data_IF_554858147092
#
_entry.id   IF_554858147092
#
_cell.length_a   1.000
_cell.length_b   1.000
_cell.length_c   1.000
_cell.angle_alpha   90.00
_cell.angle_beta   90.00
_cell.angle_gamma   90.00
#
_symmetry.space_group_name_H-M   'P 1'
#
loop_
_entity.id
_entity.type
_entity.pdbx_description
1 polymer ?
#
# COMPACT_ATOMS: atom_id res chain seq x y z
N UNK A 1 -24.35 -2.05 11.14
CA UNK A 1 -25.93 -2.65 11.60
C UNK A 1 -24.95 -4.29 11.98
N UNK A 2 -24.16 -4.66 11.29
CA UNK A 2 -23.81 -6.21 12.04
C UNK A 2 -23.24 -6.27 13.31
N UNK A 3 -22.69 -5.59 14.03
CA UNK A 3 -21.98 -5.37 15.38
C UNK A 3 -23.23 -5.30 15.99
N UNK A 4 -24.81 -4.94 15.90
CA UNK A 4 -25.54 -5.05 16.97
C UNK A 4 -26.65 -6.13 16.79
N UNK A 5 -26.56 -6.88 15.57
CA UNK A 5 -27.14 -7.75 15.73
C UNK A 5 -25.90 -9.34 16.70
N UNK A 6 -24.91 -8.85 16.06
CA UNK A 6 -23.94 -10.48 16.81
C UNK A 6 -24.18 -10.30 19.00
N UNK A 7 -23.96 -8.85 19.01
CA UNK A 7 -24.29 -8.70 20.25
C UNK A 7 -25.60 -9.14 21.14
N UNK A 8 -26.59 -8.72 20.23
CA UNK A 8 -27.78 -8.68 20.69
C UNK A 8 -28.22 -10.41 20.57
N UNK A 9 -27.69 -10.97 19.40
CA UNK A 9 -27.70 -12.98 19.59
C UNK A 9 -27.25 -12.93 20.89
N UNK A 10 -26.01 -13.09 21.36
CA UNK A 10 -25.27 -13.13 22.40
C UNK A 10 -25.93 -13.24 23.94
N UNK A 11 -26.92 -11.74 24.09
CA UNK A 11 -27.26 -11.79 25.00
C UNK A 11 -28.99 -12.50 24.84
N UNK A 12 -29.58 -12.62 24.13
CA UNK A 12 -30.66 -13.41 23.70
C UNK A 12 -30.42 -14.96 24.13
N UNK A 13 -29.08 -15.50 23.81
CA UNK A 13 -28.50 -16.85 24.11
C UNK A 13 -28.80 -16.87 25.50
N UNK A 14 -28.18 -15.95 26.27
CA UNK A 14 -28.28 -16.19 27.66
C UNK A 14 -29.53 -15.46 28.51
N UNK A 15 -29.88 -14.87 28.13
CA UNK A 15 -31.39 -14.73 28.80
C UNK A 15 -32.74 -15.86 28.27
N UNK A 16 -32.68 -16.52 27.14
CA UNK A 16 -33.51 -17.27 26.79
C UNK A 16 -33.56 -18.86 28.07
N UNK A 17 -32.54 -18.95 28.24
CA UNK A 17 -33.02 -20.30 29.46
C UNK A 17 -33.50 -19.61 30.68
N UNK A 18 -32.96 -18.55 30.85
CA UNK A 18 -33.39 -17.65 32.41
C UNK A 18 -34.91 -17.50 32.18
N UNK A 19 -35.58 -16.90 30.95
CA UNK A 19 -36.88 -17.17 30.68
C UNK A 19 -37.44 -18.25 30.67
N UNK A 20 -37.03 -19.18 30.22
CA UNK A 20 -37.85 -20.20 30.56
C UNK A 20 -37.86 -21.13 32.13
N UNK A 21 -36.73 -20.74 32.52
CA UNK A 21 -36.91 -21.18 33.59
C UNK A 21 -37.77 -20.41 34.28
N UNK A 22 -37.64 -19.21 34.67
CA UNK A 22 -38.61 -18.39 35.55
C UNK A 22 -40.06 -18.84 35.08
N UNK A 23 -40.18 -18.90 33.81
CA UNK A 23 -41.87 -19.33 33.31
C UNK A 23 -42.23 -20.89 33.86
N UNK A 24 -41.07 -22.02 33.66
CA UNK A 24 -41.15 -22.97 34.41
C UNK A 24 -41.46 -22.93 36.10
N UNK A 25 -40.34 -22.34 36.58
CA UNK A 25 -40.74 -22.44 38.15
C UNK A 25 -41.55 -21.72 39.05
N UNK A 26 -41.35 -19.80 38.48
CA UNK A 26 -42.88 -19.01 39.01
C UNK A 26 -44.15 -19.25 38.35
N UNK A 27 -44.31 -19.49 37.40
CA UNK A 27 -45.61 -19.17 36.45
C UNK A 27 -45.99 -20.48 36.02
N UNK A 28 -45.65 -21.85 35.89
CA UNK A 28 -46.12 -23.03 36.01
C UNK A 28 -46.27 -23.81 37.56
N UNK A 29 -45.00 -23.99 38.20
CA UNK A 29 -45.21 -24.43 39.45
C UNK A 29 -45.51 -23.53 40.92
N UNK A 30 -46.00 -22.08 40.26
CA UNK A 30 -46.42 -21.28 41.77
C UNK A 30 -45.34 -20.86 42.16
N UNK A 31 -43.59 -21.11 42.35
CA UNK A 31 -42.88 -21.24 43.39
C UNK A 31 -42.23 -19.49 43.77
N UNK A 32 -42.28 -18.94 44.60
CA UNK A 32 -41.31 -18.02 44.98
C UNK A 32 -40.69 -17.65 43.91
N UNK A 33 -40.65 -16.18 43.35
CA UNK A 33 -40.05 -15.34 42.65
C UNK A 33 -38.38 -15.42 42.50
N UNK A 34 -38.34 -15.07 44.24
CA UNK A 34 -37.16 -15.37 44.17
C UNK A 34 -35.82 -16.73 44.35
N UNK A 35 -37.03 -17.35 44.68
CA UNK A 35 -36.38 -19.05 44.61
C UNK A 35 -36.46 -19.35 43.33
N UNK A 36 -37.20 -19.12 42.62
CA UNK A 36 -36.97 -19.83 40.67
C UNK A 36 -36.13 -18.62 40.20
N UNK A 37 -35.82 -17.76 40.65
CA UNK A 37 -34.68 -17.02 40.18
C UNK A 37 -32.66 -17.13 40.89
N UNK A 38 -33.04 -17.89 41.72
CA UNK A 38 -32.11 -18.52 42.44
C UNK A 38 -31.65 -19.88 41.68
N UNK A 39 -32.62 -20.83 41.64
CA UNK A 39 -32.78 -21.87 41.11
C UNK A 39 -32.49 -22.00 39.79
N UNK A 40 -33.06 -21.07 38.74
CA UNK A 40 -32.71 -20.92 37.20
C UNK A 40 -31.00 -20.48 37.02
N UNK A 41 -30.37 -19.47 37.74
CA UNK A 41 -29.10 -19.30 37.85
C UNK A 41 -28.02 -20.71 38.31
N UNK A 42 -28.68 -21.61 39.37
CA UNK A 42 -28.18 -22.63 39.65
C UNK A 42 -28.17 -23.51 38.22
N UNK A 43 -29.05 -23.43 37.38
CA UNK A 43 -28.79 -24.14 36.15
C UNK A 43 -27.80 -24.38 35.22
N UNK A 44 -27.52 -22.95 35.43
CA UNK A 44 -26.07 -22.39 34.21
C UNK A 44 -24.67 -22.82 35.29
N UNK A 45 -25.16 -23.55 36.20
CA UNK A 45 -23.68 -24.02 36.84
C UNK A 45 -24.10 -25.85 37.07
N UNK A 46 -24.83 -25.88 36.38
CA UNK A 46 -25.60 -27.67 36.38
C UNK A 46 -25.68 -27.83 37.82
N UNK A 47 -25.96 -26.91 38.48
CA UNK A 47 -27.40 -27.22 40.28
C UNK A 47 -28.32 -27.19 39.69
N UNK A 48 -29.32 -28.61 39.18
CA UNK A 48 -30.61 -28.07 39.11
C UNK A 48 -31.43 -28.71 40.63
N UNK A 49 -31.58 -28.55 41.75
CA UNK A 49 -31.92 -29.60 42.69
C UNK A 49 -33.07 -30.07 42.32
N UNK A 50 -34.11 -30.08 43.14
CA UNK A 50 -35.57 -30.85 43.28
C UNK A 50 -36.58 -29.89 42.29
N UNK A 51 -36.25 -29.90 41.00
CA UNK A 51 -37.01 -28.75 40.16
C UNK A 51 -38.56 -29.71 39.63
N UNK A 52 -39.30 -29.48 39.65
CA UNK A 52 -40.69 -29.68 39.05
C UNK A 52 -40.86 -30.26 38.04
N UNK A 53 -41.12 -31.62 37.18
CA UNK A 53 -41.21 -31.62 36.00
C UNK A 53 -41.89 -30.68 35.03
N UNK A 54 -41.99 -29.63 34.24
CA UNK A 54 -42.30 -29.03 33.04
C UNK A 54 -41.75 -28.61 31.96
N UNK A 55 -42.29 -28.76 30.88
CA UNK A 55 -41.39 -28.27 29.67
C UNK A 55 -40.74 -27.21 30.10
N UNK A 56 -41.05 -25.74 30.38
CA UNK A 56 -40.24 -24.96 30.44
C UNK A 56 -38.74 -25.16 31.18
N UNK A 57 -38.96 -26.10 32.41
CA UNK A 57 -37.88 -26.55 33.56
C UNK A 57 -36.77 -27.03 32.14
N UNK A 58 -37.25 -28.48 31.78
CA UNK A 58 -36.58 -28.76 30.79
C UNK A 58 -35.85 -28.14 29.79
N UNK A 59 -36.33 -26.76 29.08
CA UNK A 59 -35.92 -26.60 28.35
C UNK A 59 -34.50 -25.39 28.95
N UNK A 60 -35.04 -24.68 30.23
CA UNK A 60 -34.39 -24.50 30.65
C UNK A 60 -32.99 -25.13 31.16
N UNK A 61 -33.05 -26.49 31.82
CA UNK A 61 -32.24 -27.46 32.25
C UNK A 61 -31.27 -27.63 31.00
N UNK A 62 -31.23 -27.65 29.80
CA UNK A 62 -30.23 -28.14 28.77
C UNK A 62 -29.93 -26.91 27.85
N UNK A 63 -30.26 -25.81 28.22
CA UNK A 63 -29.78 -24.28 27.05
C UNK A 63 -28.85 -23.77 28.29
N UNK A 64 -29.32 -23.68 29.70
CA UNK A 64 -28.62 -22.49 30.47
C UNK A 64 -27.00 -23.67 30.41
N UNK A 65 -26.63 -24.20 30.36
CA UNK A 65 -25.37 -25.01 30.56
C UNK A 65 -24.37 -24.47 29.36
N UNK A 66 -25.44 -25.14 28.20
CA UNK A 66 -24.88 -24.35 26.60
C UNK A 66 -24.61 -23.27 26.92
N UNK A 67 -25.74 -22.26 27.26
CA UNK A 67 -25.04 -21.03 27.17
C UNK A 67 -23.97 -20.71 28.16
N UNK A 68 -23.65 -21.52 29.10
CA UNK A 68 -22.21 -21.33 29.97
C UNK A 68 -21.35 -21.68 29.33
N UNK A 69 -21.44 -23.01 28.81
CA UNK A 69 -20.00 -23.10 27.75
C UNK A 69 -19.98 -22.46 26.51
N UNK A 70 -21.08 -22.38 26.02
CA UNK A 70 -20.61 -20.97 24.94
C UNK A 70 -19.87 -20.03 25.48
N UNK A 71 -20.08 -19.20 26.50
CA UNK A 71 -19.64 -17.82 27.39
C UNK A 71 -17.88 -18.25 27.59
N UNK A 72 -17.96 -19.74 28.32
CA UNK A 72 -16.50 -20.37 28.42
C UNK A 72 -15.66 -20.58 27.54
N UNK A 73 -15.73 -20.89 26.87
CA UNK A 73 -15.03 -21.14 25.11
C UNK A 73 -15.24 -19.48 24.54
N UNK A 74 -15.91 -18.56 24.81
CA UNK A 74 -15.74 -17.39 24.32
C UNK A 74 -14.10 -16.78 25.06
N UNK A 75 -14.45 -16.58 26.55
CA UNK A 75 -13.97 -16.48 27.46
C UNK A 75 -12.09 -16.99 27.24
N UNK A 76 -12.55 -18.10 26.88
CA UNK A 76 -11.34 -19.02 27.09
C UNK A 76 -10.05 -18.32 25.22
N UNK A 77 -11.26 -18.18 24.35
CA UNK A 77 -10.65 -17.93 23.51
C UNK A 77 -9.90 -16.25 23.51
N UNK A 78 -10.72 -15.48 24.35
CA UNK A 78 -10.18 -14.03 24.40
C UNK A 78 -8.66 -14.27 25.75
N UNK A 79 -8.99 -14.86 26.35
CA UNK A 79 -8.18 -15.02 27.39
C UNK A 79 -6.67 -15.80 26.72
N UNK A 80 -6.76 -16.67 25.94
CA UNK A 80 -5.82 -17.22 24.85
C UNK A 80 -5.02 -16.29 23.86
N UNK A 81 -5.89 -15.37 23.32
CA UNK A 81 -5.52 -14.32 22.52
C UNK A 81 -4.76 -13.31 23.40
N UNK A 82 -4.99 -12.89 24.39
CA UNK A 82 -4.18 -11.89 25.49
C UNK A 82 -2.86 -12.72 25.99
N UNK A 83 -3.08 -13.38 26.74
CA UNK A 83 -1.53 -14.47 26.74
C UNK A 83 -0.81 -14.77 25.72
N UNK A 84 -1.13 -15.09 24.33
CA UNK A 84 -0.79 -15.53 22.88
C UNK A 84 0.15 -14.12 22.97
N UNK A 85 -0.33 -13.25 23.24
CA UNK A 85 0.28 -11.92 22.93
C UNK A 85 1.64 -11.15 23.75
N UNK A 86 0.55 -11.65 25.05
CA UNK A 86 1.81 -11.14 26.03
C UNK A 86 2.84 -12.46 26.10
N UNK A 87 3.10 -13.64 25.70
CA UNK A 87 3.94 -14.56 25.29
C UNK A 87 4.69 -14.02 24.31
N UNK A 88 4.43 -13.54 23.32
CA UNK A 88 4.81 -12.90 22.02
C UNK A 88 5.48 -11.68 22.06
N UNK A 89 5.07 -10.84 23.33
CA UNK A 89 5.67 -9.74 23.45
C UNK A 89 6.67 -9.91 24.02
N UNK A 90 6.80 -10.78 24.57
CA UNK A 90 8.37 -11.44 25.01
C UNK A 90 9.49 -11.74 24.81
N UNK A 91 8.91 -11.91 23.21
CA UNK A 91 9.76 -12.39 22.32
C UNK A 91 10.64 -10.71 21.57
N UNK A 92 11.62 -10.68 21.16
CA UNK A 92 11.78 -9.68 20.04
C UNK A 92 11.91 -9.41 19.17
N UNK A 93 11.03 -8.50 18.50
CA UNK A 93 10.41 -7.90 17.38
C UNK A 93 8.99 -8.44 17.23
N UNK A 94 8.34 -8.54 18.46
CA UNK A 94 7.09 -9.10 17.98
C UNK A 94 5.75 -7.98 17.47
N UNK A 95 4.97 -8.11 16.97
CA UNK A 95 4.41 -7.23 15.68
C UNK A 95 2.43 -7.52 15.94
N UNK A 96 1.68 -6.90 16.22
CA UNK A 96 0.35 -6.95 16.19
C UNK A 96 -0.27 -6.16 15.22
N UNK A 97 -0.92 -6.99 14.13
CA UNK A 97 -1.89 -6.53 12.74
C UNK A 97 -2.85 -6.33 13.04
N UNK A 98 -3.54 -5.07 12.57
CA UNK A 98 -5.08 -4.78 12.89
C UNK A 98 -5.95 -4.79 11.64
N UNK A 99 -7.06 -5.31 11.42
CA UNK A 99 -7.65 -5.02 10.39
C UNK A 99 -8.03 -6.46 10.21
N UNK A 100 -8.46 -6.54 8.80
CA UNK A 100 -9.63 -7.69 8.30
C UNK A 100 -8.76 -7.87 6.78
N UNK A 101 -9.06 -8.79 6.52
CA UNK A 101 -9.36 -9.27 4.84
C UNK A 101 -8.22 -10.25 4.52
N UNK A 102 -7.67 -10.59 2.98
CA UNK A 102 -6.82 -11.20 2.87
C UNK A 102 -5.46 -10.78 2.83
N UNK A 103 -4.98 -9.47 3.35
CA UNK A 103 -3.96 -8.29 3.19
C UNK A 103 -3.48 -8.76 5.04
N UNK A 104 -4.79 -8.88 5.41
CA UNK A 104 -3.89 -9.45 7.37
C UNK A 104 -3.50 -10.96 7.19
N UNK A 105 -4.27 -11.70 6.61
CA UNK A 105 -3.85 -12.95 6.91
C UNK A 105 -2.51 -13.71 6.07
N UNK A 106 -2.06 -12.79 4.82
CA UNK A 106 -1.11 -12.20 4.11
C UNK A 106 0.22 -12.27 5.27
N UNK A 107 0.18 -11.14 5.56
CA UNK A 107 1.07 -10.45 6.72
C UNK A 107 1.47 -11.21 7.70
N UNK A 108 0.08 -12.01 8.48
CA UNK A 108 0.26 -13.12 9.49
C UNK A 108 1.13 -14.46 8.81
N UNK A 109 1.28 -14.78 8.00
CA UNK A 109 1.50 -15.84 7.63
C UNK A 109 3.05 -15.51 7.80
N UNK A 110 3.55 -14.61 6.65
CA UNK A 110 4.56 -13.51 6.37
C UNK A 110 5.01 -13.66 7.81
N UNK A 111 4.86 -12.73 8.67
CA UNK A 111 5.22 -12.85 10.03
C UNK A 111 5.40 -13.67 11.31
N UNK A 112 4.68 -15.15 10.23
CA UNK A 112 4.98 -15.83 11.25
C UNK A 112 4.71 -16.08 12.44
N UNK A 113 5.90 -16.23 13.63
CA UNK A 113 5.57 -16.11 15.65
C UNK A 113 5.80 -15.05 15.51
N UNK A 114 6.29 -14.28 14.99
CA UNK A 114 6.46 -12.67 15.42
C UNK A 114 4.96 -12.09 15.68
N UNK A 115 3.83 -12.44 14.16
CA UNK A 115 2.52 -11.89 13.90
C UNK A 115 1.58 -12.20 14.82
N UNK A 116 0.91 -11.50 15.64
CA UNK A 116 -0.65 -11.42 16.38
C UNK A 116 -1.51 -10.58 15.49
N UNK A 117 -2.42 -11.79 15.43
CA UNK A 117 -3.82 -11.05 14.66
C UNK A 117 -4.44 -9.75 16.01
N UNK A 118 -4.65 -8.85 16.05
CA UNK A 118 -5.75 -7.85 16.82
C UNK A 118 -7.25 -7.65 17.06
N UNK A 119 -7.81 -7.64 17.39
CA UNK A 119 -8.98 -7.40 17.87
C UNK A 119 -9.64 -5.98 18.19
N UNK A 120 -10.64 -6.07 18.95
CA UNK A 120 -10.90 -4.67 19.49
C UNK A 120 -10.68 -3.87 20.33
N UNK A 121 -9.56 -4.80 21.27
CA UNK A 121 -8.71 -4.59 22.23
C UNK A 121 -6.69 -4.70 22.20
N UNK A 122 -6.28 -2.98 22.37
CA UNK A 122 -5.34 -3.28 22.00
C UNK A 122 -4.60 -4.26 22.52
N UNK A 123 -3.13 -5.10 22.01
CA UNK A 123 -2.57 -6.70 22.48
C UNK A 123 -1.21 -5.89 22.88
N UNK A 124 -0.31 -5.84 23.37
CA UNK A 124 1.04 -5.96 23.42
C UNK A 124 2.10 -6.15 22.44
N UNK A 125 2.48 -5.56 21.63
CA UNK A 125 3.72 -5.68 20.88
C UNK A 125 4.89 -5.18 20.78
N UNK A 126 5.53 -4.91 19.90
CA UNK A 126 6.56 -4.07 19.89
C UNK A 126 6.45 -3.11 18.47
N UNK A 127 5.73 -3.28 17.53
CA UNK A 127 5.24 -3.15 16.44
C UNK A 127 3.68 -3.31 16.14
N UNK A 128 3.46 -2.05 15.20
CA UNK A 128 1.86 -1.99 15.32
C UNK A 128 1.59 -1.53 13.64
N UNK A 129 1.04 -3.09 12.63
CA UNK A 129 0.72 -2.47 11.19
C UNK A 129 -1.10 -2.40 11.66
N UNK A 130 -1.22 -1.45 10.83
CA UNK A 130 -2.63 -1.16 11.01
C UNK A 130 -3.12 -1.31 9.07
N UNK A 131 -3.97 -2.24 9.11
CA UNK A 131 -4.37 -2.36 7.74
C UNK A 131 -6.00 -2.23 7.08
N UNK A 132 -6.52 -1.60 6.12
CA UNK A 132 -8.13 -1.71 5.98
C UNK A 132 -8.06 0.00 5.51
N UNK A 133 -9.34 0.05 5.50
CA UNK A 133 -10.52 1.67 5.42
C UNK A 133 -9.44 2.99 6.40
N UNK A 134 -8.44 3.63 5.62
CA UNK A 134 -7.98 4.88 6.77
C UNK A 134 -8.30 5.53 7.65
N UNK A 135 -10.31 5.70 7.69
CA UNK A 135 -10.77 6.14 8.11
C UNK A 135 -10.78 5.22 9.99
N UNK A 136 -10.97 4.02 9.98
CA UNK A 136 -11.04 3.03 10.70
C UNK A 136 -9.64 3.05 11.44
N UNK A 137 -8.24 3.00 10.67
CA UNK A 137 -7.36 3.23 11.08
C UNK A 137 -6.84 3.92 12.02
N UNK A 138 -7.16 5.66 11.56
CA UNK A 138 -7.03 7.31 12.07
C UNK A 138 -8.08 6.67 13.36
N UNK A 139 -9.00 6.30 13.54
CA UNK A 139 -9.81 6.14 14.50
C UNK A 139 -9.15 5.51 15.60
N UNK A 140 -8.71 4.28 15.24
CA UNK A 140 -7.89 3.32 16.00
C UNK A 140 -6.77 3.47 16.87
N UNK A 141 -6.02 4.20 15.92
CA UNK A 141 -4.80 4.86 16.06
C UNK A 141 -5.03 5.97 17.49
N UNK A 142 -6.17 6.89 17.08
CA UNK A 142 -6.42 8.42 18.08
C UNK A 142 -6.99 7.92 19.48
N UNK A 143 -7.73 6.84 19.12
CA UNK A 143 -7.98 5.37 20.53
C UNK A 143 -6.79 5.22 21.39
N UNK A 144 -6.14 4.89 20.88
CA UNK A 144 -5.07 3.85 21.24
C UNK A 144 -3.65 4.57 21.19
N UNK A 145 -3.88 6.14 20.97
CA UNK A 145 -2.61 7.25 20.66
C UNK A 145 -1.67 7.39 21.72
N UNK A 146 -2.12 7.27 23.72
CA UNK A 146 -1.00 7.46 24.67
C UNK A 146 -0.28 5.85 24.58
N UNK A 147 -1.09 4.88 24.40
CA UNK A 147 -0.24 3.55 24.54
C UNK A 147 0.90 3.39 23.17
N UNK A 148 0.25 4.11 22.24
CA UNK A 148 1.15 4.19 20.71
C UNK A 148 1.85 4.65 21.16
N UNK A 149 2.93 5.86 21.71
CA UNK A 149 3.23 7.00 21.60
C UNK A 149 4.67 6.43 21.53
N UNK A 150 5.01 5.32 21.91
CA UNK A 150 6.62 4.71 22.15
C UNK A 150 6.90 3.88 21.35
N UNK A 151 6.15 3.62 20.48
CA UNK A 151 5.57 2.47 19.43
C UNK A 151 5.95 2.90 17.67
N UNK A 152 6.61 2.33 16.93
CA UNK A 152 6.47 1.95 15.68
C UNK A 152 4.68 1.58 15.12
N UNK A 153 4.32 2.32 14.37
CA UNK A 153 3.16 2.27 14.14
C UNK A 153 2.77 2.50 12.98
N UNK A 154 2.54 1.33 11.62
CA UNK A 154 2.66 1.33 10.57
C UNK A 154 0.96 1.77 9.87
N UNK A 155 0.33 2.95 9.15
CA UNK A 155 -0.83 3.39 9.27
C UNK A 155 -1.02 3.17 7.55
N UNK A 156 -2.20 2.14 6.86
CA UNK A 156 -2.69 1.55 5.53
C UNK A 156 -2.80 3.22 5.13
N UNK A 157 -2.95 3.85 4.28
CA UNK A 157 -3.45 5.65 4.08
C UNK A 157 -3.47 4.77 2.73
N UNK A 158 -3.84 5.60 1.90
CA UNK A 158 -4.66 6.26 0.65
C UNK A 158 -4.21 7.66 0.06
N UNK A 159 -4.90 8.80 1.10
CA UNK A 159 -4.67 9.61 1.20
C UNK A 159 -4.01 10.88 1.70
N UNK A 160 -3.66 10.14 2.71
CA UNK A 160 -2.53 10.76 3.57
C UNK A 160 -1.29 10.86 3.44
N UNK A 161 -0.94 11.63 1.48
CA UNK A 161 0.20 11.69 2.07
C UNK A 161 0.80 12.05 3.50
N UNK A 162 2.38 11.33 3.26
CA UNK A 162 3.03 11.40 4.65
C UNK A 162 3.13 12.66 5.56
N UNK A 163 2.43 13.81 4.62
CA UNK A 163 2.21 15.28 5.53
C UNK A 163 1.76 15.41 6.20
N UNK A 164 0.76 14.92 6.66
CA UNK A 164 0.10 14.71 8.67
C UNK A 164 1.11 14.45 9.60
N UNK A 165 2.03 13.57 9.48
CA UNK A 165 2.70 12.98 10.49
C UNK A 165 3.90 13.60 11.06
N UNK A 166 4.22 14.56 11.94
CA UNK A 166 5.13 15.01 12.62
C UNK A 166 5.69 13.53 13.66
N UNK A 167 5.18 13.05 13.72
CA UNK A 167 5.50 11.80 15.11
C UNK A 167 6.52 10.70 14.09
N UNK A 168 7.70 10.92 14.42
CA UNK A 168 8.98 9.96 13.71
C UNK A 168 8.09 8.29 13.99
N UNK A 169 7.51 7.87 14.76
CA UNK A 169 7.13 6.05 15.29
C UNK A 169 5.61 6.11 14.32
N UNK A 170 5.17 7.17 13.29
CA UNK A 170 4.10 7.03 12.72
C UNK A 170 4.06 6.87 11.35
N UNK A 171 4.11 6.24 10.30
CA UNK A 171 4.65 5.72 9.65
C UNK A 171 3.40 5.18 8.33
N UNK A 172 3.31 5.97 7.19
CA UNK A 172 2.06 5.58 6.24
C UNK A 172 2.60 5.20 4.89
N UNK A 173 1.83 3.91 4.89
CA UNK A 173 2.23 3.13 3.83
C UNK A 173 0.27 2.85 2.54
N UNK A 174 0.78 3.30 1.73
CA UNK A 174 -0.03 2.82 0.38
C UNK A 174 0.33 1.38 -0.09
N UNK A 175 -0.42 0.53 -0.63
CA UNK A 175 -0.52 -0.77 -0.59
C UNK A 175 0.42 -0.64 -2.16
N UNK A 176 -0.55 0.31 -2.97
CA UNK A 176 -0.69 0.50 -4.84
C UNK A 176 0.28 0.93 -5.01
N UNK A 177 0.97 1.82 -4.25
CA UNK A 177 2.02 2.67 -4.62
C UNK A 177 3.47 1.68 -4.45
N UNK A 178 3.01 1.16 -3.18
CA UNK A 178 4.46 0.08 -3.22
C UNK A 178 4.52 -1.34 -4.26
N UNK A 179 3.48 -1.38 -4.43
CA UNK A 179 3.27 -2.43 -5.98
C UNK A 179 3.29 -2.00 -7.04
N UNK A 180 3.39 -0.60 -7.68
CA UNK A 180 3.96 0.10 -8.53
C UNK A 180 4.93 0.38 -8.96
N UNK A 181 5.69 0.44 -7.69
CA UNK A 181 7.19 0.62 -7.41
C UNK A 181 7.88 -0.76 -7.82
N UNK A 182 7.58 -1.86 -7.32
CA UNK A 182 8.00 -3.44 -7.13
C UNK A 182 7.81 -3.48 -9.24
N UNK A 183 6.54 -3.20 -9.44
CA UNK A 183 6.48 -2.93 -10.59
C UNK A 183 7.53 -3.07 -11.42
N UNK A 184 7.58 -1.56 -11.62
CA UNK A 184 8.49 -0.86 -12.74
C UNK A 184 9.80 -0.79 -12.18
N UNK A 185 10.48 -1.65 -10.89
CA UNK A 185 11.79 -2.12 -10.88
C UNK A 185 12.29 -3.62 -11.37
N UNK A 186 10.92 -4.41 -11.72
CA UNK A 186 11.68 -5.67 -12.35
C UNK A 186 11.41 -5.66 -13.91
N UNK A 187 10.01 -5.10 -13.71
CA UNK A 187 9.31 -4.41 -15.71
C UNK A 187 10.19 -3.54 -16.26
N UNK A 188 11.79 -3.88 -16.53
CA UNK A 188 12.57 -3.33 -17.35
C UNK A 188 12.09 -2.98 -18.83
N UNK A 189 11.62 -1.59 -19.41
CA UNK A 189 11.12 -1.47 -20.73
C UNK A 189 12.57 -0.62 -21.49
N UNK A 190 13.31 -0.54 -20.79
CA UNK A 190 14.72 -0.15 -21.81
C UNK A 190 15.20 -0.94 -22.95
N UNK A 191 15.38 -2.19 -22.92
CA UNK A 191 15.12 -2.79 -24.27
C UNK A 191 14.47 -2.78 -25.11
N UNK A 192 13.13 -2.78 -25.12
CA UNK A 192 11.90 -2.97 -25.87
C UNK A 192 12.31 -1.57 -26.40
N UNK A 193 12.18 -0.62 -25.79
CA UNK A 193 12.45 1.52 -26.19
C UNK A 193 13.71 0.95 -26.87
N UNK A 194 14.84 0.93 -27.17
CA UNK A 194 15.81 0.91 -27.78
C UNK A 194 15.79 0.09 -29.31
N UNK A 195 14.81 -1.16 -29.16
CA UNK A 195 14.26 -1.31 -30.36
C UNK A 195 13.32 -0.75 -31.22
N UNK A 196 12.84 -0.50 -30.74
CA UNK A 196 11.69 1.01 -30.75
C UNK A 196 11.93 1.98 -31.17
N UNK A 197 13.19 2.55 -31.27
CA UNK A 197 13.63 3.93 -31.11
C UNK A 197 13.15 4.56 -30.49
N UNK A 198 13.02 4.13 -29.17
CA UNK A 198 12.12 4.89 -27.85
C UNK A 198 10.60 5.77 -28.11
N UNK A 199 9.99 5.05 -29.18
CA UNK A 199 8.81 4.62 -29.44
C UNK A 199 8.09 3.88 -28.61
N UNK A 200 7.35 4.01 -27.95
CA UNK A 200 6.45 2.81 -27.02
C UNK A 200 5.04 3.28 -26.92
N UNK A 201 4.26 2.26 -26.50
CA UNK A 201 2.61 2.55 -26.51
C UNK A 201 2.64 1.60 -24.97
N UNK A 202 2.11 2.03 -24.35
CA UNK A 202 1.82 1.06 -23.19
C UNK A 202 -0.20 1.66 -22.75
N UNK A 203 -0.79 0.42 -22.39
CA UNK A 203 -2.49 0.53 -22.14
C UNK A 203 -2.65 -0.30 -21.20
N UNK A 204 -3.08 0.26 -20.32
CA UNK A 204 -3.83 0.12 -19.18
C UNK A 204 -5.47 -0.14 -19.29
N UNK A 205 -5.66 -1.25 -19.12
CA UNK A 205 -6.93 -1.63 -18.73
C UNK A 205 -7.68 -2.01 -17.17
N UNK A 206 -8.94 -0.76 -17.27
CA UNK A 206 -8.82 -0.15 -15.37
C UNK A 206 -7.91 0.15 -14.75
N UNK A 207 -8.74 1.47 -14.55
CA UNK A 207 -7.48 2.83 -13.62
C UNK A 207 -8.09 2.90 -12.51
N UNK A 208 -8.26 2.18 -11.23
CA UNK A 208 -8.71 2.79 -10.11
C UNK A 208 -7.24 3.21 -8.99
N UNK A 209 -6.88 3.11 -7.92
CA UNK A 209 -5.85 3.76 -6.98
C UNK A 209 -4.58 3.12 -7.60
N UNK A 210 -4.39 1.41 -8.12
CA UNK A 210 -3.42 1.38 -8.10
C UNK A 210 -3.01 1.39 -10.46
N UNK A 211 -3.68 1.95 -10.97
CA UNK A 211 -3.67 2.33 -11.96
C UNK A 211 -3.21 3.96 -11.99
N UNK A 212 -3.34 4.72 -10.98
CA UNK A 212 -2.67 6.00 -10.44
C UNK A 212 -1.78 5.75 -10.18
N UNK A 213 -1.30 5.24 -9.70
CA UNK A 213 -0.03 4.53 -8.79
C UNK A 213 1.22 4.44 -10.17
N UNK A 214 0.28 3.18 -10.42
CA UNK A 214 1.34 2.68 -12.27
C UNK A 214 1.80 3.71 -12.65
N UNK A 215 0.69 4.87 -13.31
CA UNK A 215 0.60 5.56 -14.29
C UNK A 215 2.04 6.88 -13.43
N UNK A 216 1.30 7.09 -12.28
CA UNK A 216 2.36 8.22 -11.65
C UNK A 216 3.80 7.84 -11.84
N UNK A 217 4.04 6.83 -11.13
CA UNK A 217 5.78 6.18 -11.29
C UNK A 217 6.18 5.62 -12.91
N UNK A 218 5.32 5.10 -14.02
CA UNK A 218 5.43 4.82 -15.02
C UNK A 218 6.17 6.47 -15.66
N UNK A 219 5.01 7.66 -15.53
CA UNK A 219 5.61 8.63 -16.10
C UNK A 219 7.18 9.05 -15.23
N UNK A 220 7.85 9.09 -14.22
CA UNK A 220 8.49 9.29 -13.58
C UNK A 220 9.89 8.39 -14.35
N UNK A 221 9.78 6.91 -14.21
CA UNK A 221 10.67 5.83 -14.06
C UNK A 221 11.21 5.58 -15.72
N UNK A 222 10.26 5.57 -16.67
CA UNK A 222 9.94 5.71 -18.23
C UNK A 222 11.05 6.46 -18.86
N UNK A 223 12.08 6.65 -18.52
CA UNK A 223 12.72 7.75 -19.17
C UNK A 223 13.78 7.40 -19.50
N UNK A 224 14.19 7.14 -21.08
CA UNK A 224 14.72 6.46 -22.11
C UNK A 224 15.89 6.87 -22.42
N UNK A 225 15.63 8.37 -23.08
CA UNK A 225 15.81 9.22 -24.06
C UNK A 225 14.98 10.76 -24.28
N UNK A 226 16.04 11.76 -24.25
CA UNK A 226 15.46 13.48 -24.02
C UNK A 226 14.30 13.36 -25.28
N UNK A 227 14.41 12.65 -26.60
CA UNK A 227 13.09 12.56 -27.63
C UNK A 227 12.69 11.05 -27.79
N UNK A 228 12.49 10.75 -26.37
CA UNK A 228 11.35 9.70 -26.60
C UNK A 228 9.91 10.03 -26.72
N UNK A 229 9.17 8.94 -27.37
CA UNK A 229 7.90 9.27 -27.12
C UNK A 229 7.15 8.19 -26.59
N UNK A 230 6.79 8.18 -25.05
CA UNK A 230 5.65 6.81 -24.52
C UNK A 230 4.70 7.24 -24.23
N UNK A 231 3.56 6.65 -25.25
CA UNK A 231 2.23 7.30 -25.27
C UNK A 231 1.62 6.25 -24.19
N UNK A 232 0.47 6.77 -23.14
CA UNK A 232 -0.28 5.68 -22.43
C UNK A 232 -1.39 6.22 -22.68
N UNK A 233 -2.16 4.97 -22.87
CA UNK A 233 -3.62 4.75 -23.14
C UNK A 233 -4.27 3.99 -21.99
N UNK A 234 -5.22 4.80 -22.07
CA UNK A 234 -6.00 4.36 -20.42
C UNK A 234 -7.32 4.10 -20.21
N UNK A 235 -8.12 2.79 -19.82
CA UNK A 235 -9.26 2.69 -20.71
C UNK A 235 -10.08 2.71 -19.24
N UNK A 236 -11.11 2.40 -18.39
CA UNK A 236 -11.90 1.97 -17.33
C UNK A 236 -12.17 3.11 -16.40
N UNK A 237 -12.13 4.38 -16.35
CA UNK A 237 -12.06 5.62 -15.89
C UNK A 237 -11.11 6.50 -15.51
N UNK A 238 -10.44 7.58 -14.76
CA UNK A 238 -9.52 8.13 -14.44
C UNK A 238 -9.71 10.07 -15.15
N UNK A 239 -11.02 9.92 -14.92
CA UNK A 239 -11.90 11.55 -15.21
C UNK A 239 -11.37 12.50 -14.19
N UNK A 240 -11.69 12.26 -12.72
CA UNK A 240 -10.66 13.08 -11.18
C UNK A 240 -9.00 12.77 -11.68
N UNK A 241 -8.95 11.69 -11.87
CA UNK A 241 -6.57 12.07 -11.82
C UNK A 241 -6.80 12.71 -13.31
N UNK A 242 -7.56 12.76 -14.26
CA UNK A 242 -6.91 13.79 -15.39
C UNK A 242 -6.96 15.89 -15.16
N UNK A 243 -8.35 15.73 -14.01
CA UNK A 243 -9.18 16.91 -13.43
C UNK A 243 -7.73 17.46 -12.65
N UNK A 244 -7.51 16.65 -11.94
CA UNK A 244 -6.22 17.07 -10.86
C UNK A 244 -4.71 17.06 -11.14
N UNK A 245 -4.44 16.14 -12.08
CA UNK A 245 -3.26 16.59 -12.49
C UNK A 245 -2.98 16.95 -13.73
N UNK A 246 -3.24 18.61 -13.69
CA UNK A 246 -3.09 19.14 -15.29
C UNK A 246 -1.87 19.17 -15.42
N UNK A 247 -1.23 19.60 -14.69
CA UNK A 247 0.24 19.48 -15.02
C UNK A 247 1.13 18.37 -15.83
N UNK A 248 0.12 16.66 -16.26
CA UNK A 248 0.17 16.01 -17.28
C UNK A 248 0.67 16.45 -18.66
N UNK A 249 0.20 17.37 -18.80
CA UNK A 249 -0.46 17.82 -20.36
C UNK A 249 1.17 18.87 -20.62
N UNK A 250 1.60 18.91 -19.69
CA UNK A 250 3.15 19.22 -19.89
C UNK A 250 4.59 18.50 -20.10
N UNK A 251 4.11 16.66 -19.95
CA UNK A 251 4.84 15.81 -20.16
C UNK A 251 4.72 15.76 -21.90
N UNK A 252 6.00 15.58 -22.31
CA UNK A 252 6.20 14.72 -23.82
C UNK A 252 5.54 13.93 -23.92
N UNK A 253 5.57 12.76 -23.12
CA UNK A 253 4.69 11.54 -23.23
C UNK A 253 3.41 11.67 -23.22
N UNK A 254 2.59 11.34 -24.15
CA UNK A 254 1.33 11.48 -24.27
C UNK A 254 0.67 10.73 -23.38
N UNK A 255 -0.27 11.39 -22.56
CA UNK A 255 -1.35 10.37 -21.59
C UNK A 255 -2.63 10.53 -22.12
N UNK A 256 -3.37 9.60 -22.55
CA UNK A 256 -5.27 9.68 -23.35
C UNK A 256 -5.61 8.83 -22.22
N UNK A 257 -6.77 9.53 -21.57
CA UNK A 257 -8.11 8.68 -21.42
C UNK A 257 -9.07 8.61 -22.24
N UNK A 258 -9.47 7.11 -22.78
CA UNK A 258 -10.28 6.78 -23.60
C UNK A 258 -11.95 7.12 -22.64
N UNK A 259 -12.51 7.39 -23.23
CA UNK A 259 -14.28 7.26 -22.57
C UNK A 259 -14.57 5.59 -23.02
N UNK A 260 -14.35 5.32 -24.49
CA UNK A 260 -15.12 4.12 -25.33
C UNK A 260 -14.50 3.25 -24.03
N UNK A 261 -14.70 1.58 -24.22
CA UNK A 261 -14.64 0.68 -24.33
C UNK A 261 -13.17 0.41 -24.70
N UNK A 262 -12.55 -0.42 -24.15
CA UNK A 262 -11.17 -0.90 -24.50
C UNK A 262 -10.88 -2.03 -25.89
N UNK A 263 -12.63 -2.76 -26.25
CA UNK A 263 -12.99 -3.73 -27.00
C UNK A 263 -13.46 -2.55 -28.48
N UNK A 264 -13.31 -1.49 -28.18
CA UNK A 264 -13.43 -0.56 -29.60
C UNK A 264 -11.92 -0.22 -30.25
N UNK A 265 -11.09 -0.16 -29.62
CA UNK A 265 -10.23 -0.20 -29.91
C UNK A 265 -9.01 -0.96 -29.77
N UNK A 266 -9.48 -2.35 -30.38
CA UNK A 266 -8.59 -3.40 -30.20
C UNK A 266 -7.24 -3.18 -31.15
N UNK A 267 -7.13 -1.94 -31.89
CA UNK A 267 -5.87 -1.17 -32.75
C UNK A 267 -4.80 -1.03 -31.71
N UNK A 268 -5.17 -0.65 -30.51
CA UNK A 268 -4.54 0.07 -29.61
C UNK A 268 -4.02 -0.95 -28.55
N UNK A 269 -5.10 -2.00 -28.54
CA UNK A 269 -4.72 -3.24 -27.53
C UNK A 269 -3.25 -3.97 -28.09
N UNK A 270 -4.27 -4.58 -29.41
CA UNK A 270 -2.85 -5.19 -29.87
C UNK A 270 -1.63 -4.80 -30.81
N UNK A 271 -1.71 -3.45 -30.69
CA UNK A 271 -0.24 -2.44 -30.96
C UNK A 271 0.56 -2.52 -29.51
N UNK A 272 0.09 -2.41 -28.71
CA UNK A 272 0.67 -2.18 -27.23
C UNK A 272 1.98 -3.04 -27.05
N UNK A 273 3.36 -1.93 -26.49
CA UNK A 273 4.07 -3.09 -26.09
C UNK A 273 4.19 -3.46 -24.79
N UNK A 274 3.60 -2.57 -23.94
CA UNK A 274 2.94 -3.38 -22.98
C UNK A 274 1.60 -2.98 -22.75
N UNK A 275 0.70 -4.20 -22.07
CA UNK A 275 -0.43 -4.16 -21.77
C UNK A 275 -1.06 -4.68 -20.39
N UNK A 276 -1.41 -3.51 -19.81
CA UNK A 276 -1.62 -4.21 -18.05
C UNK A 276 -2.75 -4.43 -18.02
N UNK A 277 -3.34 -5.25 -17.19
CA UNK A 277 -4.83 -5.49 -16.90
C UNK A 277 -4.90 -5.40 -15.13
N UNK A 278 -5.60 -4.14 -14.45
CA UNK A 278 -5.54 -4.02 -13.46
C UNK A 278 -7.39 -4.09 -12.85
N UNK A 279 -7.84 -3.95 -13.85
CA UNK A 279 -9.69 -4.12 -13.44
C UNK A 279 -9.49 -5.73 -12.70
N UNK A 280 -10.10 -5.54 -11.27
CA UNK A 280 -10.13 -6.27 -10.28
C UNK A 280 -11.63 -6.89 -10.37
N UNK A 281 -12.61 -6.05 -10.41
CA UNK A 281 -14.06 -7.01 -11.03
C UNK A 281 -14.05 -7.42 -12.32
N UNK A 282 -14.64 -8.91 -12.24
CA UNK A 282 -14.64 -10.12 -12.65
C UNK A 282 -13.48 -10.12 -14.13
N UNK A 283 -12.30 -9.65 -13.48
CA UNK A 283 -11.16 -9.89 -14.19
C UNK A 283 -10.90 -11.46 -14.74
N UNK A 284 -11.31 -12.41 -14.67
CA UNK A 284 -11.12 -13.68 -15.47
C UNK A 284 -12.09 -13.69 -16.44
N UNK A 285 -13.03 -13.25 -16.85
CA UNK A 285 -14.18 -12.91 -17.82
C UNK A 285 -13.57 -12.12 -18.85
N UNK A 286 -12.78 -10.62 -18.37
CA UNK A 286 -11.97 -9.66 -19.39
C UNK A 286 -10.70 -10.41 -19.88
N UNK A 287 -10.29 -11.39 -19.12
CA UNK A 287 -8.86 -11.82 -19.87
C UNK A 287 -9.45 -12.79 -20.69
N UNK A 288 -10.60 -13.64 -20.84
CA UNK A 288 -11.13 -14.66 -21.85
C UNK A 288 -11.35 -13.57 -23.11
N UNK A 289 -12.14 -12.82 -22.95
CA UNK A 289 -12.83 -11.94 -23.67
C UNK A 289 -11.00 -10.80 -24.50
N UNK A 290 -10.02 -11.11 -24.01
CA UNK A 290 -9.04 -10.24 -24.19
C UNK A 290 -8.14 -11.48 -25.20
N UNK A 291 -7.74 -12.68 -24.12
CA UNK A 291 -7.16 -13.50 -24.92
C UNK A 291 -8.41 -14.26 -26.43
N UNK A 292 -9.19 -14.10 -26.55
CA UNK A 292 -10.06 -14.43 -27.61
C UNK A 292 -10.21 -12.97 -28.27
N UNK A 293 -10.11 -11.88 -28.25
CA UNK A 293 -10.31 -10.15 -29.27
C UNK A 293 -8.78 -10.55 -29.98
N UNK A 294 -7.44 -10.53 -29.32
CA UNK A 294 -6.22 -10.09 -29.64
C UNK A 294 -5.35 -11.30 -29.98
N UNK A 295 -4.56 -11.61 -30.82
CA UNK A 295 -2.80 -11.94 -30.73
C UNK A 295 -1.95 -11.63 -30.19
N UNK A 296 -2.13 -11.15 -29.00
CA UNK A 296 -1.31 -10.62 -28.18
C UNK A 296 -0.25 -11.71 -27.50
N UNK A 297 0.59 -11.62 -27.64
CA UNK A 297 2.39 -12.52 -26.99
C UNK A 297 2.49 -12.59 -25.52
N UNK A 298 1.98 -11.55 -25.11
CA UNK A 298 2.43 -10.72 -23.28
C UNK A 298 1.63 -9.89 -23.04
N UNK A 299 0.73 -10.15 -21.82
CA UNK A 299 -0.08 -9.25 -20.94
C UNK A 299 0.47 -9.53 -19.52
N UNK A 300 0.57 -8.46 -18.93
CA UNK A 300 0.79 -8.33 -17.52
C UNK A 300 -0.67 -8.04 -17.15
N UNK A 301 -1.19 -9.09 -15.84
CA UNK A 301 -2.18 -9.42 -14.95
C UNK A 301 -2.05 -8.85 -13.33
N UNK A 302 -2.33 -7.82 -13.40
CA UNK A 302 -2.63 -7.55 -11.54
C UNK A 302 -3.49 -8.32 -10.68
N UNK A 303 -3.19 -9.23 -10.31
CA UNK A 303 -4.01 -9.97 -9.62
C UNK A 303 -3.70 -9.53 -7.66
N UNK A 304 -5.23 -9.86 -7.70
CA UNK A 304 -5.63 -9.24 -6.27
C UNK A 304 -6.19 -10.07 -5.19
N UNK A 305 -6.06 -10.34 -4.11
CA UNK A 305 -6.42 -11.32 -3.50
C UNK A 305 -6.43 -13.15 -3.83
N UNK A 306 -6.92 -13.84 -2.93
CA UNK A 306 -6.44 -15.33 -3.44
C UNK A 306 -7.52 -15.33 -5.28
N UNK A 307 -7.08 -14.70 -5.93
CA UNK A 307 -7.61 -15.18 -7.30
C UNK A 307 -7.34 -16.62 -7.97
N UNK A 308 -8.21 -17.76 -7.77
CA UNK A 308 -8.37 -18.62 -8.27
C UNK A 308 -8.26 -18.48 -9.89
N UNK A 309 -7.03 -17.88 -10.70
CA UNK A 309 -7.41 -17.79 -12.00
C UNK A 309 -6.95 -19.46 -12.42
N UNK A 310 -7.18 -20.55 -11.94
CA UNK A 310 -6.72 -21.77 -12.19
C UNK A 310 -6.35 -22.18 -13.61
N UNK A 311 -7.58 -21.72 -14.46
CA UNK A 311 -7.16 -22.35 -16.15
C UNK A 311 -6.28 -20.92 -16.59
N UNK A 312 -6.63 -19.73 -16.46
CA UNK A 312 -6.04 -18.84 -17.00
C UNK A 312 -4.36 -18.53 -16.59
N UNK A 313 -4.51 -18.64 -15.34
CA UNK A 313 -2.70 -18.92 -15.29
C UNK A 313 -1.84 -19.89 -15.57
N UNK A 314 -2.50 -20.84 -16.16
CA UNK A 314 -1.40 -21.69 -17.17
C UNK A 314 -1.15 -21.47 -18.73
N UNK A 315 -1.93 -20.22 -19.28
CA UNK A 315 -1.65 -19.37 -20.37
C UNK A 315 -0.30 -18.65 -20.86
N UNK A 316 0.57 -19.60 -21.17
CA UNK A 316 1.92 -18.53 -21.26
C UNK A 316 1.94 -17.50 -21.79
N UNK A 317 0.81 -16.65 -22.49
CA UNK A 317 0.75 -14.83 -22.62
C UNK A 317 0.84 -14.47 -21.47
N UNK A 318 0.10 -15.24 -20.14
CA UNK A 318 -0.46 -14.26 -19.21
C UNK A 318 0.58 -14.40 -18.18
N UNK A 319 1.39 -12.66 -17.72
CA UNK A 319 2.20 -12.82 -15.98
C UNK A 319 1.49 -11.97 -15.51
N UNK A 320 1.44 -13.34 -14.44
CA UNK A 320 0.45 -12.75 -13.35
C UNK A 320 1.69 -12.05 -12.36
N UNK A 321 0.88 -10.94 -11.97
CA UNK A 321 1.50 -9.77 -10.52
C UNK A 321 0.59 -10.00 -9.79
N UNK A 322 1.29 -10.97 -8.52
CA UNK A 322 0.13 -11.03 -7.27
C UNK A 322 0.47 -9.80 -6.52
N UNK A 323 -0.06 -8.34 -6.73
CA UNK A 323 0.04 -7.33 -6.45
C UNK A 323 0.02 -7.15 -5.06
N UNK A 324 -0.81 -7.53 -4.06
CA UNK A 324 -1.37 -7.62 -3.16
C UNK A 324 0.01 -8.29 -2.06
N UNK A 325 0.09 -9.64 -2.59
CA UNK A 325 1.15 -10.69 -1.69
C UNK A 325 2.30 -10.21 -1.62
N UNK A 326 3.16 -8.99 -3.19
CA UNK A 326 3.92 -8.20 -2.90
C UNK A 326 4.10 -6.77 -2.27
N UNK A 327 2.99 -6.40 -2.02
CA UNK A 327 3.09 -4.89 -1.57
C UNK A 327 2.81 -4.71 -0.13
N UNK A 328 2.04 -5.79 0.64
CA UNK A 328 2.21 -6.37 1.95
C UNK A 328 2.76 -7.64 2.45
N UNK A 329 4.57 -6.91 2.43
CA UNK A 329 5.38 -8.26 3.07
C UNK A 329 6.17 -7.09 3.94
N UNK A 330 6.49 -8.10 5.48
CA UNK A 330 7.20 -7.60 6.39
C UNK A 330 8.55 -6.53 6.12
N UNK A 331 9.19 -6.94 4.96
CA UNK A 331 10.36 -6.09 4.37
C UNK A 331 10.33 -4.91 3.80
N UNK A 332 8.59 -4.79 3.11
CA UNK A 332 8.86 -3.26 2.81
C UNK A 332 7.89 -2.96 3.90
N UNK A 333 7.36 -3.00 4.46
CA UNK A 333 6.14 -2.30 5.31
C UNK A 333 7.53 -1.65 6.74
N UNK A 334 8.20 -2.96 7.54
CA UNK A 334 9.07 -2.89 8.70
C UNK A 334 10.27 -2.73 8.54
N UNK A 335 10.91 -3.10 8.10
CA UNK A 335 12.54 -2.66 7.27
C UNK A 335 12.40 -1.70 6.30
N UNK A 336 11.72 -1.57 5.72
CA UNK A 336 12.00 0.28 4.69
C UNK A 336 12.64 -0.37 3.53
N UNK A 337 12.27 -1.49 2.93
CA UNK A 337 12.99 -1.96 1.99
C UNK A 337 12.87 -1.28 0.87
N UNK A 338 11.49 -0.65 0.29
CA UNK A 338 11.92 0.43 -1.01
C UNK A 338 12.36 1.74 -0.49
N UNK A 339 12.47 2.26 1.09
CA UNK A 339 12.91 3.20 1.35
C UNK A 339 14.71 3.72 1.56
N UNK A 340 15.47 2.11 1.40
CA UNK A 340 16.66 2.22 1.74
C UNK A 340 17.41 3.04 0.87
N UNK A 341 17.14 3.38 -0.50
CA UNK A 341 18.13 3.43 -1.45
C UNK A 341 17.49 5.63 -1.55
N UNK A 342 16.30 5.93 -1.08
CA UNK A 342 16.11 7.25 -1.25
C UNK A 342 16.68 8.21 0.31
N UNK A 343 16.66 6.93 1.15
CA UNK A 343 17.19 7.96 2.65
C UNK A 343 19.01 7.66 2.19
N UNK A 344 19.23 6.83 1.75
CA UNK A 344 20.96 7.16 1.85
C UNK A 344 21.18 8.09 0.61
N UNK A 345 20.45 8.65 -0.57
CA UNK A 345 21.09 9.31 -1.59
C UNK A 345 20.78 10.96 -0.55
N UNK A 346 19.30 10.62 0.26
CA UNK A 346 19.14 12.03 0.84
C UNK A 346 20.37 12.04 2.36
N UNK A 347 20.97 11.26 2.57
CA UNK A 347 22.12 11.19 3.92
C UNK A 347 23.32 11.65 2.88
N UNK A 348 23.65 11.02 1.74
CA UNK A 348 24.61 11.97 1.20
C UNK A 348 24.44 12.99 0.85
N UNK A 349 23.07 13.96 0.81
CA UNK A 349 23.34 15.28 0.50
C UNK A 349 23.55 15.91 1.92
N UNK A 350 23.44 15.49 2.69
CA UNK A 350 22.98 16.13 3.94
C UNK A 350 24.88 15.86 4.37
N UNK A 351 25.77 14.94 3.82
CA UNK A 351 26.79 14.75 4.04
C UNK A 351 27.78 15.66 3.16
N UNK A 352 27.72 15.76 1.69
CA UNK A 352 28.23 16.74 1.39
C UNK A 352 28.05 18.51 1.67
N UNK A 353 26.53 18.91 1.71
CA UNK A 353 26.10 20.08 1.83
C UNK A 353 26.15 20.74 2.97
N UNK A 354 25.68 19.97 3.74
CA UNK A 354 25.68 20.27 5.37
C UNK A 354 26.92 19.60 6.39
N UNK A 355 27.85 18.62 6.04
CA UNK A 355 28.36 17.80 7.02
C UNK A 355 27.90 17.01 7.46
N UNK A 356 27.12 16.33 7.45
CA UNK A 356 26.42 15.45 8.66
C UNK A 356 27.32 14.22 8.31
N UNK A 357 27.54 13.56 9.00
CA UNK A 357 28.24 12.04 9.27
C UNK A 357 27.70 10.93 8.46
N UNK A 358 27.89 9.94 7.70
CA UNK A 358 26.96 9.28 7.24
C UNK A 358 27.14 7.62 8.24
N UNK A 359 25.96 7.76 9.20
CA UNK A 359 25.59 7.05 9.98
C UNK A 359 24.31 6.17 10.18
N UNK A 360 23.95 5.25 10.65
CA UNK A 360 22.42 4.81 10.28
C UNK A 360 21.60 5.30 10.95
N UNK A 361 22.04 6.43 12.52
CA UNK A 361 21.19 7.01 13.10
C UNK A 361 20.97 8.53 12.46
N UNK A 362 21.71 8.98 11.81
CA UNK A 362 21.65 10.49 10.93
C UNK A 362 20.68 10.00 9.98
N UNK A 363 20.80 8.90 8.99
CA UNK A 363 19.92 8.61 7.87
C UNK A 363 18.14 8.68 8.47
N UNK A 364 18.30 8.36 9.62
CA UNK A 364 16.92 8.16 10.18
C UNK A 364 16.37 9.18 10.26
N UNK A 365 17.26 10.38 10.90
CA UNK A 365 17.30 11.61 11.60
C UNK A 365 16.99 12.72 10.44
N UNK A 366 17.60 12.54 9.21
CA UNK A 366 17.88 13.67 8.06
C UNK A 366 16.37 13.30 7.68
N UNK A 367 16.20 12.21 7.00
CA UNK A 367 15.03 11.74 6.30
C UNK A 367 13.70 12.49 7.37
N UNK A 368 13.71 12.15 8.34
CA UNK A 368 12.57 12.75 9.29
C UNK A 368 12.19 14.44 9.11
N UNK A 369 13.44 15.34 8.94
CA UNK A 369 13.91 16.04 8.47
C UNK A 369 13.02 17.01 7.29
N UNK A 370 12.86 15.61 6.51
CA UNK A 370 12.45 16.18 5.19
C UNK A 370 10.79 16.76 5.08
N UNK A 371 10.47 17.81 4.42
CA UNK A 371 9.11 18.01 3.69
C UNK A 371 8.65 17.12 3.40
N UNK A 372 7.17 16.46 3.21
CA UNK A 372 7.39 15.40 2.47
C UNK A 372 7.38 15.11 0.56
N UNK A 373 6.91 16.37 -0.09
CA UNK A 373 7.31 16.92 -1.72
C UNK A 373 8.99 16.33 -1.57
N UNK A 374 9.76 16.95 -0.68
CA UNK A 374 10.88 16.52 -1.27
C UNK A 374 11.54 15.09 -0.61
N UNK A 375 10.59 14.05 0.35
CA UNK A 375 10.91 12.86 0.25
C UNK A 375 10.35 12.08 -0.60
N UNK A 376 9.13 12.59 -1.57
CA UNK A 376 8.90 11.95 -2.41
C UNK A 376 10.05 11.71 -3.81
N UNK A 377 10.70 13.54 -4.28
CA UNK A 377 11.38 13.70 -4.95
C UNK A 377 12.57 12.62 -4.55
N UNK A 378 12.84 11.79 -3.91
CA UNK A 378 14.26 11.27 -3.14
C UNK A 378 13.69 9.87 -3.45
N UNK A 379 12.43 9.56 -3.55
CA UNK A 379 11.68 8.13 -3.42
C UNK A 379 11.78 8.42 -5.27
N UNK A 380 11.45 9.33 -6.17
CA UNK A 380 11.72 9.16 -7.37
C UNK A 380 12.64 8.88 -8.00
N UNK A 381 13.91 9.35 -7.42
CA UNK A 381 15.32 9.58 -8.11
C UNK A 381 15.62 7.68 -8.11
N UNK A 382 15.65 7.65 -6.44
CA UNK A 382 15.60 6.34 -5.88
C UNK A 382 15.25 4.90 -6.71
N UNK A 383 14.01 5.40 -7.45
CA UNK A 383 13.37 4.65 -8.12
C UNK A 383 13.97 4.30 -9.35
N UNK A 384 14.39 5.43 -10.07
CA UNK A 384 14.88 5.72 -11.59
C UNK A 384 15.66 5.17 -11.34
N UNK A 385 16.67 4.43 -10.65
CA UNK A 385 17.95 4.03 -10.57
C UNK A 385 18.40 2.94 -11.18
N UNK A 386 17.40 1.93 -10.78
CA UNK A 386 17.77 0.37 -12.13
C UNK A 386 17.43 0.69 -13.71
N UNK A 387 16.72 1.59 -14.26
CA UNK A 387 16.70 2.05 -15.71
C UNK A 387 17.81 2.78 -15.70
N UNK A 388 18.74 3.32 -14.75
CA UNK A 388 19.84 3.77 -15.11
C UNK A 388 21.26 2.83 -14.92
N UNK A 389 20.73 2.27 -14.58
CA UNK A 389 21.77 0.80 -13.98
C UNK A 389 21.82 -0.11 -15.91
N UNK A 390 20.32 -0.36 -15.88
CA UNK A 390 20.26 -0.85 -17.72
C UNK A 390 20.61 -0.55 -18.66
N UNK A 391 20.81 1.02 -18.65
CA UNK A 391 20.86 1.98 -19.75
C UNK A 391 23.15 1.68 -19.21
N UNK A 392 23.47 2.07 -18.37
CA UNK A 392 24.69 2.13 -18.48
C UNK A 392 25.35 0.06 -18.83
N UNK A 393 24.97 -0.28 -18.56
CA UNK A 393 25.13 -1.96 -18.29
C UNK A 393 25.01 -2.25 -19.93
N UNK A 394 24.02 -1.51 -20.86
CA UNK A 394 23.83 -1.59 -22.42
C UNK A 394 24.95 -0.84 -22.77
N UNK A 395 25.11 0.06 -22.94
CA UNK A 395 26.69 1.14 -23.28
C UNK A 395 27.74 -0.13 -23.02
N UNK A 396 27.79 -1.09 -21.65
CA UNK A 396 28.90 -1.50 -21.06
C UNK A 396 29.74 -0.83 -20.57
N UNK A 397 29.35 0.13 -19.11
CA UNK A 397 29.89 0.85 -18.66
C UNK A 397 29.58 0.63 -16.70
N UNK A 398 30.62 0.78 -16.20
CA UNK A 398 30.73 0.53 -14.96
C UNK A 398 29.53 1.76 -14.18
N UNK A 399 28.36 0.92 -13.26
CA UNK A 399 27.57 1.94 -12.46
C UNK A 399 28.81 2.72 -11.40
N UNK A 400 29.80 3.75 -11.77
CA UNK A 400 30.78 4.78 -11.12
C UNK A 400 30.88 5.91 -11.87
N UNK A 401 30.25 6.92 -11.27
CA UNK A 401 30.44 8.21 -11.86
C UNK A 401 31.53 8.68 -12.21
N UNK A 402 32.95 8.23 -11.69
CA UNK A 402 34.41 8.52 -11.68
C UNK A 402 34.38 7.96 -13.32
N UNK A 403 34.29 6.67 -13.49
CA UNK A 403 34.47 6.37 -14.80
C UNK A 403 33.24 6.56 -15.93
N UNK A 404 32.73 7.42 -16.07
CA UNK A 404 31.72 7.79 -17.05
C UNK A 404 32.34 8.74 -18.06
N UNK A 405 32.26 7.95 -19.37
CA UNK A 405 32.77 9.23 -20.40
C UNK A 405 32.00 10.56 -20.29
N UNK A 406 32.45 11.66 -20.67
CA UNK A 406 31.59 13.28 -20.25
C UNK A 406 30.35 13.16 -21.35
N UNK A 407 30.26 12.50 -22.09
CA UNK A 407 29.18 12.58 -22.77
C UNK A 407 27.65 11.63 -22.35
N UNK A 408 27.85 10.86 -21.79
CA UNK A 408 27.31 10.05 -20.82
C UNK A 408 26.70 10.47 -19.50
N UNK A 409 27.92 10.88 -18.88
CA UNK A 409 27.46 11.89 -18.02
C UNK A 409 26.60 12.99 -17.56
N UNK A 410 26.57 14.00 -19.04
CA UNK A 410 25.50 14.77 -20.05
C UNK A 410 24.38 14.02 -19.92
N UNK A 411 24.55 13.32 -20.71
CA UNK A 411 23.03 12.64 -21.29
C UNK A 411 22.62 12.15 -19.94
N UNK A 412 22.81 11.76 -18.61
CA UNK A 412 22.34 11.06 -17.63
C UNK A 412 21.72 12.12 -16.66
N UNK A 413 22.43 13.47 -17.00
CA UNK A 413 22.05 14.12 -15.96
C UNK A 413 20.81 15.30 -16.66
N UNK A 414 20.73 15.46 -18.26
CA UNK A 414 19.80 15.50 -18.58
C UNK A 414 18.39 15.13 -18.70
N UNK A 415 18.40 13.18 -18.71
CA UNK A 415 17.57 12.46 -18.01
C UNK A 415 16.96 12.73 -17.00
N UNK A 416 18.06 13.04 -15.75
CA UNK A 416 17.76 13.14 -14.42
C UNK A 416 17.16 14.71 -14.39
N UNK A 417 17.09 15.41 -15.05
CA UNK A 417 16.65 16.79 -15.45
C UNK A 417 15.41 16.70 -15.93
N UNK A 418 15.06 16.08 -16.52
CA UNK A 418 13.51 15.75 -17.17
C UNK A 418 12.57 14.83 -16.28
N UNK A 419 13.37 13.64 -15.44
CA UNK A 419 12.40 12.88 -14.31
C UNK A 419 11.83 14.32 -13.23
N UNK A 420 13.32 14.75 -12.90
CA UNK A 420 13.00 16.13 -12.06
C UNK A 420 11.87 16.93 -12.78
N UNK A 421 11.83 17.45 -13.45
CA UNK A 421 10.57 18.09 -14.43
C UNK A 421 9.20 17.79 -14.44
N UNK A 422 9.10 16.27 -14.81
CA UNK A 422 7.92 15.57 -14.51
C UNK A 422 7.53 15.16 -13.06
N UNK A 423 8.19 15.06 -12.20
CA UNK A 423 8.21 14.99 -10.82
C UNK A 423 7.25 16.20 -10.35
N UNK A 424 7.85 17.34 -10.81
CA UNK A 424 6.80 18.63 -10.36
C UNK A 424 5.43 19.05 -11.41
N UNK A 425 5.42 18.67 -12.79
CA UNK A 425 4.45 18.70 -13.19
C UNK A 425 3.27 18.04 -12.42
N UNK A 426 3.73 16.79 -12.01
CA UNK A 426 2.56 15.86 -12.25
C UNK A 426 2.35 16.09 -10.30
N UNK A 427 3.25 17.14 -9.84
CA UNK A 427 2.46 17.58 -9.00
C UNK A 427 1.87 19.14 -9.05
N UNK A 428 1.62 19.53 -10.17
CA UNK A 428 1.45 21.06 -11.21
C UNK A 428 1.79 21.95 -10.55
N UNK A 429 3.00 22.06 -10.51
CA UNK A 429 4.33 23.36 -10.80
C UNK A 429 4.26 23.22 -11.73
N UNK A 430 4.74 24.87 -11.87
CA UNK A 430 4.42 25.49 -13.61
C UNK A 430 6.39 26.13 -13.59
N UNK A 431 6.42 26.45 -14.83
CA UNK A 431 7.88 27.55 -14.35
C UNK A 431 6.93 28.61 -14.48
N UNK A 432 8.03 29.18 -14.09
CA UNK A 432 7.79 31.19 -13.93
C UNK A 432 8.95 31.27 -12.51
N UNK A 433 9.26 32.93 -12.45
CA UNK A 433 9.85 33.41 -11.81
C UNK A 433 8.93 34.24 -10.56
N UNK A 434 9.65 33.85 -9.48
CA UNK A 434 9.41 34.10 -8.11
C UNK A 434 9.43 35.57 -7.73
N UNK A 435 8.80 36.30 -7.49
CA UNK A 435 8.49 37.76 -7.65
C UNK A 435 9.67 38.28 -6.73
N UNK A 436 10.34 37.44 -5.59
CA UNK A 436 11.54 37.64 -4.38
C UNK A 436 12.61 37.43 -4.90
N UNK A 437 13.22 37.03 -6.23
CA UNK A 437 14.33 36.70 -6.78
C UNK A 437 14.60 35.46 -6.58
N UNK A 438 14.19 34.62 -5.47
CA UNK A 438 14.64 33.51 -5.21
C UNK A 438 13.94 32.49 -6.41
N UNK A 439 14.45 31.15 -6.62
CA UNK A 439 14.14 30.29 -7.52
C UNK A 439 12.77 29.45 -7.71
N UNK A 440 12.28 29.48 -6.46
CA UNK A 440 11.09 28.65 -6.42
C UNK A 440 10.32 29.25 -5.44
N UNK A 441 8.98 28.85 -5.55
CA UNK A 441 8.07 29.84 -4.64
C UNK A 441 6.93 28.46 -4.55
N UNK A 442 6.97 27.35 -3.58
CA UNK A 442 6.55 26.92 -2.64
C UNK A 442 4.54 26.72 -2.69
N UNK A 443 3.95 28.15 -2.42
CA UNK A 443 3.10 28.14 -2.14
C UNK A 443 2.18 28.30 -3.57
N UNK A 444 3.00 28.87 -4.50
CA UNK A 444 2.12 28.96 -5.90
C UNK A 444 2.65 28.03 -6.88
N UNK A 445 3.45 27.07 -6.48
CA UNK A 445 3.98 25.75 -7.02
C UNK A 445 4.97 26.72 -8.42
N UNK A 446 5.76 27.03 -8.19
CA UNK A 446 6.45 28.14 -9.22
C UNK A 446 8.12 27.62 -8.93
N UNK A 447 8.46 27.53 -10.21
CA UNK A 447 10.51 27.22 -10.50
C UNK A 447 10.82 27.56 -11.63
N UNK A 448 11.57 28.05 -11.32
CA UNK A 448 12.54 29.05 -12.71
C UNK A 448 13.11 28.18 -13.65
N UNK A 449 13.49 26.76 -12.87
CA UNK A 449 13.92 25.87 -13.69
C UNK A 449 13.54 24.55 -14.16
N UNK A 450 12.15 24.95 -14.00
CA UNK A 450 11.26 24.02 -14.86
C UNK A 450 11.07 24.35 -16.83
N UNK A 451 12.38 24.43 -17.29
CA UNK A 451 12.54 24.39 -18.54
C UNK A 451 13.30 23.43 -19.03
N UNK A 452 13.40 23.39 -20.25
CA UNK A 452 14.45 21.55 -20.93
C UNK A 452 15.88 22.14 -20.35
N UNK A 453 16.23 21.33 -20.76
CA UNK A 453 17.72 21.05 -20.01
C UNK A 453 18.91 21.69 -20.91
N UNK A 454 18.15 22.28 -22.48
CA UNK A 454 19.21 23.10 -23.04
C UNK A 454 19.44 24.53 -22.71
N UNK A 455 18.32 24.98 -21.88
CA UNK A 455 18.06 26.05 -21.63
C UNK A 455 18.61 26.47 -19.99
N UNK A 456 18.97 25.45 -19.26
CA UNK A 456 19.67 25.74 -18.15
C UNK A 456 21.16 26.62 -18.25
N UNK A 457 21.56 27.34 -17.17
CA UNK A 457 22.59 27.73 -17.45
C UNK A 457 23.38 26.77 -16.94
N UNK A 458 24.74 27.15 -17.24
CA UNK A 458 26.02 25.85 -16.95
C UNK A 458 25.87 25.82 -15.70
N UNK A 459 25.72 26.80 -14.48
CA UNK A 459 25.73 26.30 -13.47
C UNK A 459 24.42 25.38 -12.62
N UNK A 460 23.62 25.50 -13.42
CA UNK A 460 22.37 24.48 -12.92
C UNK A 460 22.61 23.16 -13.65
N UNK A 461 23.07 23.19 -14.74
CA UNK A 461 23.24 21.59 -15.65
C UNK A 461 24.45 21.43 -14.41
N UNK A 462 26.02 21.74 -13.96
CA UNK A 462 26.28 21.28 -12.97
C UNK A 462 25.56 20.64 -11.76
N UNK A 463 24.47 21.47 -11.43
CA UNK A 463 23.72 20.77 -10.09
C UNK A 463 23.50 19.06 -10.71
N UNK A 464 22.42 19.12 -11.66
CA UNK A 464 22.20 17.83 -12.17
C UNK A 464 23.29 16.14 -12.31
N UNK A 465 24.21 17.17 -13.02
CA UNK A 465 25.66 16.30 -13.04
C UNK A 465 26.15 15.64 -11.71
N UNK A 466 26.22 16.65 -10.47
CA UNK A 466 26.25 16.26 -9.43
C UNK A 466 25.45 15.48 -8.97
N UNK A 467 23.96 15.56 -9.02
CA UNK A 467 23.07 14.82 -8.76
C UNK A 467 23.43 13.34 -9.12
N UNK A 468 23.58 13.32 -10.26
CA UNK A 468 24.20 11.95 -11.31
C UNK A 468 25.22 11.27 -10.35
N UNK A 469 26.63 11.93 -9.97
CA UNK A 469 27.76 11.47 -8.90
C UNK A 469 27.21 10.76 -8.23
N UNK A 470 25.95 11.34 -7.41
CA UNK A 470 25.17 10.94 -5.53
C UNK A 470 24.83 9.87 -6.35
N UNK A 471 23.78 10.12 -7.06
CA UNK A 471 23.25 8.89 -7.14
C UNK A 471 23.45 7.72 -7.75
N UNK A 472 24.62 7.87 -8.16
CA UNK A 472 25.27 6.44 -8.38
C UNK A 472 26.68 6.30 -7.60
N UNK A 473 27.08 7.00 -6.17
CA UNK A 473 27.82 6.84 -4.80
C UNK A 473 26.81 5.76 -4.06
N UNK A 474 25.69 5.98 -4.32
CA UNK A 474 25.16 4.90 -3.30
C UNK A 474 24.35 3.47 -4.15
N UNK A 475 24.81 2.70 -3.23
CA UNK A 475 24.52 0.78 -3.46
C UNK A 475 22.94 0.68 -3.31
#
# INVERSE_FOLDING_TARGET
MEKYTTRGRKILLFCFPLACGLIGLAVVAGEPLLDSLYRCIGMYLLDYGDTPPNLWVEVARWTAPLATASWVVLAFGALRRVLCGWLRYLRADSVAVYGQGPAVALLLDQLGNRGVAGGQSLLPAHRYILVGPEEKNLSFYREHQRELADKPVYLQSHSLSPLASNHPLLKFFCPEANAARLFWQKRGLYQISCRKKHQLQIVLLGFGRLGEELLLRGLQVNIFAPDQCIQYHIFGGGERFEAIHTGIARIEDPVVFHREPWYTRLDLVDQADLLLVLEQEDQPHLLEDLLLATTRQTVDVFAGGALAITPLEQDPRLHIFPWEQRAYTPEILLDDLLLARAKAINLRYSHLYGKVAETAENRETEWARLDPFTRESNISAADYHQVRLEMLAALGLPASAQALPGQTLELLAELEHIRWCRYHYLHNWVWGQPEDGKRKDPVRRIHADLVPYGQLTEAEKEKDRENIRILLSVE
#
